data_IF_608375888707
#
_entry.id   IF_608375888707
#
_cell.length_a   1.000
_cell.length_b   1.000
_cell.length_c   1.000
_cell.angle_alpha   90.00
_cell.angle_beta   90.00
_cell.angle_gamma   90.00
#
_symmetry.space_group_name_H-M   'P 1'
#
loop_
_entity.id
_entity.type
_entity.pdbx_description
1 polymer ?
#
# COMPACT_ATOMS: atom_id res chain seq x y z
N UNK A 1 -43.21 11.21 -21.68
CA UNK A 1 -42.33 9.77 -21.67
C UNK A 1 -40.81 10.20 -21.84
N UNK A 2 -40.01 10.21 -20.86
CA UNK A 2 -38.34 10.69 -21.56
C UNK A 2 -37.83 8.71 -21.64
N UNK A 3 -37.12 9.03 -22.96
CA UNK A 3 -36.47 7.74 -23.40
C UNK A 3 -35.48 7.61 -22.18
N UNK A 4 -35.67 6.18 -21.60
CA UNK A 4 -34.81 5.57 -20.44
C UNK A 4 -33.40 5.11 -21.47
N UNK A 5 -32.81 5.64 -22.32
CA UNK A 5 -31.47 5.17 -22.64
C UNK A 5 -29.73 5.23 -21.53
N UNK A 6 -30.59 4.06 -21.28
CA UNK A 6 -28.94 3.22 -20.45
C UNK A 6 -28.04 2.91 -21.48
N UNK A 7 -27.44 3.70 -21.53
CA UNK A 7 -25.59 3.21 -22.35
C UNK A 7 -25.60 2.99 -21.51
N UNK A 8 -25.04 1.54 -21.63
CA UNK A 8 -24.28 0.30 -21.42
C UNK A 8 -22.48 0.86 -21.91
N UNK A 9 -22.03 1.75 -20.41
CA UNK A 9 -20.45 2.40 -20.84
C UNK A 9 -19.76 0.61 -21.53
N UNK A 10 -19.19 0.73 -21.99
CA UNK A 10 -18.12 -0.54 -22.34
C UNK A 10 -17.22 -1.28 -20.77
N UNK A 11 -17.13 -2.03 -20.57
CA UNK A 11 -16.34 -2.69 -19.44
C UNK A 11 -15.17 -1.84 -19.78
N UNK A 12 -14.16 -1.27 -18.96
CA UNK A 12 -12.55 -1.65 -19.06
C UNK A 12 -12.07 -2.93 -18.84
N UNK A 13 -11.67 -3.39 -19.92
CA UNK A 13 -10.79 -4.68 -19.91
C UNK A 13 -9.43 -4.59 -19.29
N UNK A 14 -9.45 -5.12 -17.91
CA UNK A 14 -8.13 -5.58 -17.52
C UNK A 14 -7.34 -6.45 -17.81
N UNK A 15 -6.05 -6.80 -17.89
CA UNK A 15 -5.12 -7.65 -17.91
C UNK A 15 -4.72 -8.16 -16.12
N UNK A 16 -3.77 -8.86 -15.48
CA UNK A 16 -3.72 -9.50 -14.71
C UNK A 16 -2.37 -9.91 -14.68
N UNK A 17 -1.06 -9.42 -14.10
CA UNK A 17 0.60 -10.34 -14.29
C UNK A 17 0.84 -11.13 -12.87
N UNK A 18 0.85 -12.16 -12.39
CA UNK A 18 1.31 -12.69 -11.17
C UNK A 18 0.04 -13.04 -10.89
N UNK A 19 0.24 -14.62 -9.83
CA UNK A 19 -0.22 -15.66 -9.32
C UNK A 19 0.33 -16.27 -7.82
N UNK A 20 1.10 -14.85 -7.24
CA UNK A 20 1.62 -15.46 -5.57
C UNK A 20 0.27 -14.78 -4.49
N UNK A 21 0.84 -15.07 -3.52
CA UNK A 21 0.34 -14.96 -2.18
C UNK A 21 -0.85 -13.68 -1.85
N UNK A 22 -0.28 -12.47 -2.86
CA UNK A 22 -1.16 -11.23 -2.58
C UNK A 22 -1.37 -10.74 -3.25
N UNK A 23 -1.94 -11.63 -5.09
CA UNK A 23 -2.69 -11.16 -6.03
C UNK A 23 -4.03 -12.08 -5.49
N UNK A 24 -4.04 -12.79 -4.78
CA UNK A 24 -5.45 -13.28 -4.35
C UNK A 24 -6.43 -12.50 -3.92
N UNK A 25 -6.04 -11.15 -2.97
CA UNK A 25 -6.67 -9.96 -2.17
C UNK A 25 -7.44 -9.54 -3.73
N UNK A 26 -5.88 -9.05 -4.54
CA UNK A 26 -6.45 -8.35 -5.92
C UNK A 26 -7.22 -8.46 -7.18
N UNK A 27 -7.49 -10.12 -7.19
CA UNK A 27 -7.80 -10.67 -7.93
C UNK A 27 -9.58 -10.78 -7.50
N UNK A 28 -9.90 -11.04 -6.19
CA UNK A 28 -10.89 -10.77 -5.53
C UNK A 28 -11.67 -9.68 -5.40
N UNK A 29 -10.97 -8.58 -5.23
CA UNK A 29 -11.34 -7.57 -5.22
C UNK A 29 -11.68 -6.47 -6.55
N UNK A 30 -10.96 -7.34 -8.27
CA UNK A 30 -11.47 -6.79 -9.43
C UNK A 30 -12.67 -7.49 -9.65
N UNK A 31 -12.98 -8.51 -9.13
CA UNK A 31 -14.59 -9.15 -9.40
C UNK A 31 -15.49 -8.51 -9.03
N UNK A 32 -15.83 -7.23 -7.75
CA UNK A 32 -16.60 -6.84 -7.61
C UNK A 32 -16.56 -5.27 -8.44
N UNK A 33 -15.44 -4.87 -8.98
CA UNK A 33 -15.95 -3.68 -9.37
C UNK A 33 -16.63 -3.49 -10.76
N UNK A 34 -17.64 -3.01 -10.71
CA UNK A 34 -18.84 -3.43 -12.00
C UNK A 34 -18.54 -2.90 -13.01
N UNK A 35 -17.34 -2.08 -13.22
CA UNK A 35 -17.46 -1.20 -14.19
C UNK A 35 -16.02 -1.95 -15.02
N UNK A 36 -15.15 -2.89 -14.28
CA UNK A 36 -14.11 -3.70 -15.16
C UNK A 36 -14.44 -5.23 -15.21
N UNK A 37 -13.62 -5.54 -16.13
CA UNK A 37 -13.69 -6.89 -16.58
C UNK A 37 -12.27 -7.46 -16.57
N UNK A 38 -11.66 -8.48 -15.82
CA UNK A 38 -10.48 -8.88 -15.80
C UNK A 38 -10.75 -10.13 -17.09
N UNK A 39 -9.98 -10.05 -18.01
CA UNK A 39 -10.04 -11.00 -19.31
C UNK A 39 -8.87 -11.81 -19.70
N UNK A 40 -8.18 -12.10 -18.91
CA UNK A 40 -6.62 -12.66 -18.85
C UNK A 40 -5.69 -12.76 -17.72
N UNK A 41 -5.21 -13.50 -17.67
CA UNK A 41 -3.81 -12.97 -16.66
C UNK A 41 -2.75 -13.97 -17.03
N UNK A 42 -1.38 -13.54 -16.59
CA UNK A 42 -0.45 -14.11 -17.13
C UNK A 42 0.49 -14.43 -16.26
N UNK A 43 0.97 -16.15 -16.01
CA UNK A 43 1.64 -16.19 -14.97
C UNK A 43 2.49 -17.70 -15.70
N UNK A 44 3.75 -18.07 -15.05
CA UNK A 44 4.75 -19.21 -15.69
C UNK A 44 4.44 -20.56 -15.01
N UNK A 45 4.10 -20.11 -13.85
CA UNK A 45 3.99 -21.38 -12.93
C UNK A 45 2.62 -22.11 -13.18
N UNK A 46 2.44 -23.41 -14.07
CA UNK A 46 1.25 -23.83 -13.91
C UNK A 46 0.12 -23.96 -12.97
N UNK A 47 0.78 -24.57 -11.71
CA UNK A 47 0.23 -24.94 -10.85
C UNK A 47 -0.73 -23.67 -10.78
N UNK A 48 0.10 -22.39 -10.08
CA UNK A 48 -0.13 -21.66 -9.60
C UNK A 48 -1.25 -20.65 -10.40
N UNK A 49 -0.77 -20.77 -12.01
CA UNK A 49 -2.46 -20.41 -12.94
C UNK A 49 -3.69 -21.28 -12.68
N UNK A 50 -3.55 -22.38 -12.53
CA UNK A 50 -4.85 -23.71 -12.31
C UNK A 50 -5.58 -23.10 -10.66
N UNK A 51 -4.62 -22.67 -9.84
CA UNK A 51 -5.29 -22.20 -8.79
C UNK A 51 -6.22 -20.87 -8.71
N UNK A 52 -5.64 -19.74 -9.71
CA UNK A 52 -6.22 -18.58 -10.01
C UNK A 52 -7.55 -18.87 -11.06
N UNK A 53 -7.24 -20.00 -11.78
CA UNK A 53 -8.28 -20.25 -13.22
C UNK A 53 -9.39 -20.77 -11.85
N UNK A 54 -9.20 -21.87 -11.18
CA UNK A 54 -10.42 -22.54 -10.29
C UNK A 54 -10.72 -21.49 -9.28
N UNK A 55 -10.59 -20.79 -8.61
CA UNK A 55 -10.90 -19.44 -7.71
C UNK A 55 -11.64 -18.72 -8.47
N UNK A 56 -11.26 -17.71 -9.33
CA UNK A 56 -11.54 -16.64 -10.10
C UNK A 56 -12.32 -17.00 -11.31
N UNK A 57 -12.19 -18.26 -11.33
CA UNK A 57 -12.56 -18.19 -13.17
C UNK A 57 -12.23 -18.01 -14.51
N UNK A 58 -10.95 -17.63 -14.02
CA UNK A 58 -10.27 -16.63 -15.12
C UNK A 58 -9.56 -18.14 -15.92
N UNK A 59 -10.30 -18.42 -17.54
CA UNK A 59 -9.52 -19.55 -18.29
C UNK A 59 -8.51 -18.99 -19.03
N UNK A 60 -8.22 -17.59 -19.49
CA UNK A 60 -7.42 -17.37 -20.59
C UNK A 60 -6.15 -16.57 -19.76
N UNK A 61 -5.11 -18.06 -19.80
CA UNK A 61 -4.06 -17.90 -18.84
C UNK A 61 -2.66 -18.01 -20.51
N UNK A 62 -1.52 -17.00 -19.94
CA UNK A 62 -0.35 -16.83 -21.15
C UNK A 62 0.60 -16.54 -20.07
N UNK A 63 1.86 -17.50 -20.64
CA UNK A 63 3.02 -17.67 -20.12
C UNK A 63 4.18 -16.22 -19.91
N UNK A 64 3.38 -15.91 -21.60
CA UNK A 64 4.67 -14.75 -21.89
C UNK A 64 3.43 -13.56 -21.77
N UNK A 65 3.23 -12.51 -21.17
CA UNK A 65 2.52 -11.32 -20.76
C UNK A 65 2.73 -10.46 -21.65
N UNK A 66 3.17 -10.64 -22.92
CA UNK A 66 3.76 -9.34 -24.30
C UNK A 66 2.55 -10.24 -24.92
N UNK A 67 2.41 -11.60 -25.42
CA UNK A 67 1.58 -12.34 -26.28
C UNK A 67 0.01 -11.84 -25.55
N UNK A 68 -0.03 -11.68 -23.80
CA UNK A 68 -1.74 -11.17 -23.60
C UNK A 68 -1.54 -9.40 -24.27
N UNK A 69 -0.57 -8.67 -23.94
CA UNK A 69 -0.73 -7.52 -24.10
C UNK A 69 -1.42 -7.78 -25.30
N UNK A 70 -0.65 -8.01 -27.01
CA UNK A 70 -0.86 -8.05 -28.39
C UNK A 70 -2.05 -8.66 -28.64
N UNK A 71 -2.44 -9.64 -27.85
CA UNK A 71 -3.80 -10.53 -27.89
C UNK A 71 -5.11 -10.02 -27.35
N UNK A 72 -5.54 -9.67 -26.07
CA UNK A 72 -6.48 -9.09 -25.36
C UNK A 72 -6.67 -7.26 -25.54
N UNK A 73 -5.20 -6.85 -25.93
CA UNK A 73 -5.38 -5.37 -26.16
C UNK A 73 -5.76 -4.29 -24.55
N UNK A 74 -5.92 -4.63 -23.80
CA UNK A 74 -6.30 -4.27 -22.55
C UNK A 74 -6.52 -2.87 -22.40
N UNK A 75 -7.01 -2.45 -21.60
CA UNK A 75 -6.84 -0.55 -21.37
C UNK A 75 -5.97 -0.67 -20.06
N UNK A 76 -5.90 -1.60 -18.98
CA UNK A 76 -4.93 -1.79 -18.02
C UNK A 76 -4.10 -2.36 -17.93
N UNK A 77 -3.46 -2.67 -16.90
CA UNK A 77 -2.64 -4.23 -16.23
C UNK A 77 -2.53 -3.71 -15.12
N UNK A 78 -2.74 -4.94 -14.27
CA UNK A 78 -2.13 -4.66 -12.39
C UNK A 78 -1.22 -5.56 -12.83
N UNK A 79 0.52 -5.18 -11.87
CA UNK A 79 1.07 -5.82 -12.03
C UNK A 79 1.16 -6.83 -10.63
N UNK A 80 1.25 -7.37 -10.20
CA UNK A 80 1.19 -8.66 -9.26
C UNK A 80 2.79 -9.16 -8.90
N UNK A 81 3.81 -8.90 -9.41
CA UNK A 81 4.70 -9.62 -9.77
C UNK A 81 5.85 -8.86 -8.09
N UNK A 82 6.87 -9.76 -8.32
CA UNK A 82 8.35 -8.92 -7.20
C UNK A 82 8.85 -8.55 -8.08
N UNK A 83 9.10 -7.24 -7.51
CA UNK A 83 9.63 -5.51 -7.62
C UNK A 83 10.85 -6.23 -8.95
N UNK A 84 11.96 -6.91 -8.79
CA UNK A 84 12.67 -7.15 -10.20
C UNK A 84 12.26 -7.19 -11.39
N UNK A 85 11.11 -7.65 -11.25
CA UNK A 85 10.56 -7.85 -12.69
C UNK A 85 9.47 -6.26 -13.08
N UNK A 86 9.16 -5.51 -12.16
CA UNK A 86 8.53 -4.42 -12.66
C UNK A 86 8.84 -3.60 -13.36
N UNK A 87 10.07 -3.21 -13.73
CA UNK A 87 10.45 -2.30 -15.00
C UNK A 87 10.00 -2.59 -16.49
N UNK A 88 10.60 -3.95 -16.67
CA UNK A 88 10.49 -4.62 -17.67
C UNK A 88 8.81 -4.61 -17.76
N UNK A 89 8.31 -4.94 -17.36
CA UNK A 89 6.09 -5.19 -17.49
C UNK A 89 6.25 -3.83 -17.45
N UNK A 90 6.10 -2.68 -16.83
CA UNK A 90 5.59 -1.54 -17.30
C UNK A 90 6.07 -1.15 -18.16
N UNK A 91 7.52 -1.24 -18.79
CA UNK A 91 8.00 -0.83 -19.80
C UNK A 91 7.39 -1.07 -21.55
N UNK A 92 7.04 -1.98 -21.21
CA UNK A 92 6.52 -3.12 -22.08
C UNK A 92 4.83 -2.77 -22.56
N UNK A 93 3.91 -2.55 -21.15
CA UNK A 93 3.04 -1.91 -21.11
C UNK A 93 2.72 -0.48 -21.72
N UNK A 94 3.86 0.55 -21.10
CA UNK A 94 3.52 1.87 -21.74
C UNK A 94 4.20 2.07 -23.33
N UNK A 95 4.68 1.19 -23.70
CA UNK A 95 4.95 1.12 -25.04
C UNK A 95 3.81 0.64 -25.57
N UNK A 96 2.86 0.13 -25.43
CA UNK A 96 1.41 -0.10 -25.82
C UNK A 96 0.57 0.53 -25.85
N UNK A 97 0.66 1.95 -24.89
CA UNK A 97 -0.39 2.63 -24.30
C UNK A 97 -1.36 2.09 -23.31
N UNK A 98 -0.70 0.88 -22.53
CA UNK A 98 -1.96 0.57 -21.52
C UNK A 98 -1.59 1.14 -20.44
N UNK A 99 -2.70 1.32 -19.79
CA UNK A 99 -2.73 2.05 -18.17
C UNK A 99 -1.65 0.99 -17.13
N UNK A 100 -1.22 1.49 -16.20
CA UNK A 100 -0.79 0.52 -15.41
C UNK A 100 -0.93 0.66 -13.51
N UNK A 101 -1.34 -0.43 -13.06
CA UNK A 101 -1.18 -0.32 -11.76
C UNK A 101 -0.57 -1.36 -11.62
N UNK A 102 0.70 -0.68 -10.20
CA UNK A 102 1.78 -2.10 -9.96
C UNK A 102 1.88 -2.23 -8.37
N UNK A 103 2.67 -3.32 -8.17
CA UNK A 103 2.54 -3.80 -6.76
C UNK A 103 3.82 -2.52 -6.16
N UNK A 104 3.70 -2.72 -4.88
CA UNK A 104 5.33 -2.35 -4.18
C UNK A 104 5.74 -3.28 -3.72
N UNK A 105 7.04 -3.13 -3.04
CA UNK A 105 7.47 -1.96 -3.73
C UNK A 105 7.51 -1.66 -4.96
N UNK A 106 8.20 -0.30 -5.88
CA UNK A 106 7.87 0.07 -7.09
C UNK A 106 8.91 -0.52 -8.09
N UNK A 107 10.16 -0.88 -7.21
CA UNK A 107 11.62 -1.23 -7.41
C UNK A 107 12.55 -1.85 -6.76
N UNK A 108 13.31 -2.50 -6.74
CA UNK A 108 14.18 -3.03 -6.39
C UNK A 108 15.20 -1.76 -5.79
N UNK A 109 15.38 -0.64 -6.46
CA UNK A 109 16.13 0.84 -6.02
C UNK A 109 15.06 1.96 -6.16
N UNK A 110 15.17 3.51 -5.80
CA UNK A 110 14.85 4.08 -5.84
C UNK A 110 15.19 4.80 -7.33
N UNK A 111 16.49 4.10 -7.74
CA UNK A 111 17.18 4.29 -9.13
C UNK A 111 15.69 3.72 -10.17
N UNK A 112 16.19 2.64 -9.89
CA UNK A 112 15.22 1.81 -10.90
C UNK A 112 13.98 2.16 -11.08
N UNK A 113 13.16 2.69 -9.73
CA UNK A 113 11.65 2.97 -9.80
C UNK A 113 11.53 4.61 -10.26
N UNK A 114 12.93 5.61 -10.49
CA UNK A 114 12.75 6.77 -11.22
C UNK A 114 12.16 6.40 -12.40
N UNK A 115 13.15 5.48 -13.14
CA UNK A 115 12.79 5.17 -14.72
C UNK A 115 11.67 4.41 -15.16
N UNK A 116 11.12 3.53 -14.17
CA UNK A 116 9.76 3.03 -14.29
C UNK A 116 8.87 4.39 -14.57
N UNK A 117 9.08 5.37 -13.57
CA UNK A 117 7.65 6.48 -13.50
C UNK A 117 8.38 7.43 -14.43
N UNK A 118 9.25 7.64 -15.24
CA UNK A 118 10.18 8.27 -16.19
C UNK A 118 9.27 8.18 -17.43
N UNK A 119 9.56 6.28 -17.28
CA UNK A 119 8.92 5.53 -18.88
C UNK A 119 7.30 5.61 -19.32
N UNK A 120 6.85 5.57 -17.63
CA UNK A 120 5.49 5.50 -18.00
C UNK A 120 4.82 7.13 -18.46
N UNK A 121 5.57 8.47 -17.72
CA UNK A 121 5.12 9.83 -18.09
C UNK A 121 5.40 10.11 -19.55
N UNK A 122 6.79 9.77 -19.98
CA UNK A 122 7.03 9.59 -21.17
C UNK A 122 6.10 9.21 -22.47
N UNK A 123 5.57 7.80 -22.00
CA UNK A 123 4.25 7.31 -22.94
C UNK A 123 2.98 8.32 -22.63
N UNK A 124 2.91 8.83 -21.45
CA UNK A 124 1.34 9.74 -21.58
C UNK A 124 0.50 8.51 -20.87
N UNK A 125 0.81 7.87 -20.28
CA UNK A 125 0.02 6.55 -19.25
C UNK A 125 -0.26 6.58 -18.25
N UNK A 126 -1.50 6.42 -17.50
CA UNK A 126 -1.17 6.28 -15.85
C UNK A 126 -1.16 5.54 -15.53
N UNK A 127 -0.11 5.91 -14.43
CA UNK A 127 0.51 5.41 -13.53
C UNK A 127 0.51 5.07 -12.01
N UNK A 128 -0.24 4.13 -11.34
CA UNK A 128 -0.55 4.26 -9.93
C UNK A 128 0.50 3.39 -9.68
N UNK A 129 0.70 3.40 -8.30
CA UNK A 129 1.49 2.16 -7.07
C UNK A 129 0.07 2.07 -7.02
N UNK A 130 -0.10 0.14 -6.41
CA UNK A 130 -0.70 -0.46 -5.58
C UNK A 130 -0.35 -0.10 -3.85
N UNK A 131 -0.66 0.95 -3.59
CA UNK A 131 0.01 1.14 -1.96
C UNK A 131 -1.32 1.46 -1.42
N UNK A 132 -2.18 0.69 -0.61
CA UNK A 132 -3.15 0.13 -0.77
C UNK A 132 -3.20 0.71 0.66
N UNK A 133 -2.19 0.82 2.27
CA UNK A 133 -2.71 1.20 3.17
C UNK A 133 -3.49 2.80 3.15
N UNK A 134 -3.29 3.45 2.89
CA UNK A 134 -3.80 4.75 2.89
C UNK A 134 -5.17 4.63 2.68
N UNK A 135 -5.83 3.54 1.94
CA UNK A 135 -7.17 3.43 1.44
C UNK A 135 -7.57 2.31 2.52
N UNK A 136 -7.07 1.77 3.74
CA UNK A 136 -7.72 1.68 5.27
C UNK A 136 -8.41 2.37 5.63
N UNK A 137 -9.90 2.00 5.83
CA UNK A 137 -11.22 2.65 6.37
C UNK A 137 -10.72 3.61 7.25
N UNK A 138 -10.14 3.32 8.02
CA UNK A 138 -9.44 3.92 9.49
C UNK A 138 -8.61 5.24 9.03
N UNK A 139 -7.89 4.79 8.21
CA UNK A 139 -6.70 6.09 7.64
C UNK A 139 -7.92 6.91 7.12
N UNK A 140 -8.78 6.70 6.55
CA UNK A 140 -9.55 7.54 5.55
C UNK A 140 -10.38 8.77 6.57
N UNK A 141 -10.93 7.53 7.56
CA UNK A 141 -11.91 8.29 8.51
C UNK A 141 -10.85 9.33 9.72
N UNK A 142 -9.52 8.85 9.93
CA UNK A 142 -8.89 9.43 10.57
C UNK A 142 -8.69 10.79 9.63
N UNK A 143 -8.57 10.89 8.44
CA UNK A 143 -8.14 11.58 7.59
C UNK A 143 -9.05 13.10 7.65
N UNK A 144 -10.20 12.18 7.29
CA UNK A 144 -11.53 13.06 7.27
C UNK A 144 -11.53 13.86 8.47
N UNK A 145 -11.68 13.40 10.02
CA UNK A 145 -11.41 14.24 11.20
C UNK A 145 -10.33 15.09 10.90
N UNK A 146 -9.25 14.92 10.20
CA UNK A 146 -8.40 16.08 10.49
C UNK A 146 -8.92 17.28 9.69
N UNK A 147 -9.05 17.01 8.94
CA UNK A 147 -9.33 18.18 7.95
C UNK A 147 -11.35 18.60 8.57
N UNK A 148 -11.60 17.98 8.53
CA UNK A 148 -12.87 18.80 9.60
C UNK A 148 -12.56 19.11 10.78
N UNK A 149 -11.48 19.54 11.17
CA UNK A 149 -10.65 20.20 12.44
C UNK A 149 -11.44 19.59 13.95
N UNK A 150 -12.00 17.89 13.45
CA UNK A 150 -12.22 17.37 15.06
C UNK A 150 -11.39 17.73 16.08
N UNK A 151 -9.57 17.68 15.64
CA UNK A 151 -8.73 17.89 17.18
C UNK A 151 -7.95 19.09 16.89
N UNK A 152 -8.80 19.82 16.12
CA UNK A 152 -7.62 21.41 16.10
C UNK A 152 -7.91 22.08 14.64
N UNK A 153 -6.76 22.58 14.64
CA UNK A 153 -6.34 23.25 13.47
C UNK A 153 -4.77 22.75 13.05
N UNK A 154 -4.18 22.93 14.14
CA UNK A 154 -2.84 22.31 13.83
C UNK A 154 -2.59 20.76 14.58
N UNK A 155 -1.99 20.01 13.66
CA UNK A 155 -1.29 18.85 14.33
C UNK A 155 -0.01 19.30 15.14
N UNK A 156 0.07 17.92 16.15
CA UNK A 156 1.70 18.16 17.37
C UNK A 156 1.85 16.42 17.16
N UNK A 157 1.13 15.70 16.88
CA UNK A 157 1.96 14.35 16.56
C UNK A 157 1.20 13.55 16.21
N UNK A 158 2.23 12.20 15.97
CA UNK A 158 1.17 10.86 15.27
C UNK A 158 2.28 9.68 16.06
N UNK A 159 1.41 8.85 16.53
CA UNK A 159 2.27 7.55 17.27
C UNK A 159 2.20 6.57 16.68
N UNK A 160 2.48 5.62 15.76
CA UNK A 160 2.02 4.32 15.28
C UNK A 160 2.52 3.77 16.00
N UNK A 161 2.24 2.43 16.46
CA UNK A 161 2.84 0.96 17.23
C UNK A 161 2.55 -0.35 16.78
N UNK A 162 3.15 -0.44 16.20
CA UNK A 162 3.06 -2.18 15.59
C UNK A 162 3.57 -3.19 16.29
N UNK A 163 3.04 -4.44 16.27
CA UNK A 163 3.37 -5.55 16.49
C UNK A 163 3.11 -6.67 15.99
N UNK A 164 3.54 -7.08 14.82
CA UNK A 164 3.29 -7.96 14.37
C UNK A 164 2.71 -9.95 14.80
N UNK A 165 4.21 -9.96 15.39
CA UNK A 165 4.10 -11.44 15.71
C UNK A 165 4.32 -11.96 14.57
N UNK A 166 4.59 -12.09 13.52
CA UNK A 166 5.14 -12.66 12.16
C UNK A 166 6.39 -12.89 12.16
N UNK A 167 7.52 -12.81 12.84
CA UNK A 167 8.44 -12.81 12.52
C UNK A 167 9.47 -13.60 13.86
N UNK A 168 8.67 -13.95 14.52
CA UNK A 168 9.92 -15.05 16.15
C UNK A 168 9.84 -16.27 15.35
N UNK A 169 10.63 -16.96 16.05
CA UNK A 169 10.92 -18.54 15.55
C UNK A 169 11.77 -18.76 14.60
N UNK A 170 11.84 -20.13 14.73
CA UNK A 170 12.78 -20.93 13.70
C UNK A 170 12.02 -20.64 11.90
N UNK A 171 11.10 -20.83 12.09
CA UNK A 171 10.01 -20.90 10.93
C UNK A 171 9.27 -19.57 10.99
N UNK A 172 9.66 -18.67 11.18
CA UNK A 172 9.27 -17.83 10.85
C UNK A 172 9.76 -17.02 9.33
N UNK A 173 7.86 -16.84 8.65
CA UNK A 173 7.71 -15.94 6.99
C UNK A 173 7.47 -17.85 6.17
N UNK A 174 8.06 -18.93 6.59
CA UNK A 174 8.35 -19.73 5.66
C UNK A 174 6.59 -20.21 5.33
N UNK A 175 5.64 -19.85 6.21
CA UNK A 175 4.18 -20.71 5.23
C UNK A 175 4.07 -19.57 4.80
N UNK A 176 3.63 -18.56 4.67
CA UNK A 176 3.58 -17.51 3.95
C UNK A 176 4.45 -16.39 2.70
N UNK A 177 5.54 -16.19 3.27
CA UNK A 177 6.53 -15.41 2.38
C UNK A 177 8.02 -15.97 2.74
N UNK A 178 8.19 -16.90 2.01
CA UNK A 178 9.42 -17.66 3.07
C UNK A 178 10.82 -16.38 2.03
N UNK A 179 10.65 -16.00 0.90
CA UNK A 179 11.55 -14.76 0.42
C UNK A 179 12.00 -13.58 1.84
N UNK A 180 11.18 -13.06 2.71
CA UNK A 180 11.37 -12.21 3.40
C UNK A 180 12.58 -12.42 3.90
N UNK A 181 13.33 -14.05 4.19
CA UNK A 181 14.02 -14.17 5.14
C UNK A 181 15.51 -13.85 4.63
N UNK A 182 15.30 -13.85 3.04
CA UNK A 182 16.73 -13.04 2.48
C UNK A 182 16.52 -11.78 1.95
N UNK A 183 15.93 -11.21 2.46
CA UNK A 183 15.41 -9.48 1.85
C UNK A 183 16.81 -9.38 2.80
N UNK A 184 17.54 -8.27 2.60
CA UNK A 184 18.59 -7.85 3.05
C UNK A 184 18.09 -6.66 4.20
N UNK A 185 17.32 -5.95 3.28
CA UNK A 185 16.14 -4.89 3.95
C UNK A 185 14.88 -5.31 4.24
N UNK A 186 14.37 -5.80 5.47
CA UNK A 186 12.85 -6.07 5.45
C UNK A 186 11.86 -5.18 5.49
N UNK A 187 12.14 -4.49 7.11
CA UNK A 187 11.12 -3.90 7.93
C UNK A 187 10.60 -3.03 6.83
N UNK A 188 11.46 -2.14 6.94
CA UNK A 188 11.66 -0.63 6.19
C UNK A 188 10.66 -0.46 5.01
N UNK A 189 11.62 -1.89 3.99
CA UNK A 189 11.42 -1.70 2.58
C UNK A 189 10.14 -2.82 2.42
N UNK A 190 9.70 -3.42 2.29
CA UNK A 190 8.50 -4.20 2.20
C UNK A 190 7.04 -3.68 3.53
N UNK A 191 7.29 -3.32 4.38
CA UNK A 191 6.18 -3.05 5.30
C UNK A 191 6.51 -1.45 5.41
N UNK A 192 7.42 -0.90 5.81
CA UNK A 192 7.08 0.82 6.43
C UNK A 192 6.83 1.57 5.02
N UNK A 193 6.92 1.21 3.72
CA UNK A 193 6.57 1.91 2.42
C UNK A 193 5.42 2.07 2.79
N UNK A 194 4.43 1.36 3.92
CA UNK A 194 2.86 1.32 3.55
C UNK A 194 2.65 2.31 4.79
N UNK A 195 3.44 2.51 5.97
CA UNK A 195 3.46 3.72 6.78
C UNK A 195 4.03 4.82 6.93
N UNK A 196 5.07 4.93 5.91
CA UNK A 196 5.65 6.25 5.63
C UNK A 196 4.49 7.25 4.54
N UNK A 197 3.65 6.07 3.52
CA UNK A 197 2.83 6.79 2.65
C UNK A 197 1.50 6.95 3.97
N UNK A 198 0.82 6.30 4.53
CA UNK A 198 0.45 6.88 5.68
C UNK A 198 0.65 7.82 6.50
N UNK A 199 1.52 7.83 6.83
CA UNK A 199 1.95 9.77 7.43
C UNK A 199 2.05 10.28 6.87
N UNK A 200 2.59 10.24 5.27
CA UNK A 200 2.67 11.24 4.62
C UNK A 200 1.35 11.71 3.88
N UNK A 201 -0.14 10.81 3.86
CA UNK A 201 -1.00 11.26 3.68
C UNK A 201 -1.80 11.61 4.65
N UNK A 202 -1.76 11.53 6.14
CA UNK A 202 -2.37 11.98 7.04
C UNK A 202 -1.65 13.60 7.63
N UNK A 203 -0.78 13.58 7.69
CA UNK A 203 -0.16 15.19 8.39
C UNK A 203 1.02 15.79 6.58
N UNK A 204 1.37 14.93 5.72
CA UNK A 204 1.67 16.25 4.67
C UNK A 204 3.51 15.64 4.64
N UNK A 205 4.22 16.45 3.90
CA UNK A 205 5.22 16.12 3.36
C UNK A 205 6.17 16.01 4.73
N UNK A 206 7.18 14.96 4.56
CA UNK A 206 8.18 14.82 5.94
C UNK A 206 9.36 15.31 5.12
N UNK A 207 9.95 15.99 6.04
CA UNK A 207 11.28 16.76 6.00
C UNK A 207 12.60 16.55 6.55
N UNK A 208 12.44 15.81 7.31
CA UNK A 208 13.56 15.00 8.00
C UNK A 208 12.91 13.18 8.79
N UNK A 209 14.21 12.88 8.63
CA UNK A 209 14.30 11.65 9.12
C UNK A 209 14.54 11.04 10.50
N UNK A 210 14.56 10.21 11.66
CA UNK A 210 16.03 9.83 12.09
C UNK A 210 15.43 8.56 12.46
N UNK A 211 16.27 6.90 12.34
CA UNK A 211 16.07 5.58 12.61
C UNK A 211 16.69 5.10 13.24
N UNK A 212 16.30 4.21 14.37
CA UNK A 212 16.75 3.14 14.69
C UNK A 212 16.31 1.65 14.17
N UNK A 213 17.21 0.65 13.27
CA UNK A 213 17.22 -0.11 12.69
C UNK A 213 17.72 -1.44 13.42
N UNK A 214 16.77 -3.00 14.15
CA UNK A 214 17.41 -3.92 14.32
C UNK A 214 16.95 -5.05 13.95
N UNK A 215 17.69 -6.27 13.52
CA UNK A 215 17.37 -7.68 13.21
C UNK A 215 17.50 -7.77 14.87
N UNK A 216 16.05 -8.59 15.27
CA UNK A 216 15.95 -9.99 16.38
C UNK A 216 15.83 -11.02 16.23
N UNK A 217 15.22 -11.31 14.90
CA UNK A 217 15.43 -12.52 14.65
C UNK A 217 16.62 -13.07 13.88
N UNK A 218 17.64 -13.97 14.17
CA UNK A 218 18.49 -14.40 13.50
C UNK A 218 18.48 -15.29 12.36
N UNK A 219 17.00 -16.14 11.74
CA UNK A 219 16.56 -16.61 10.89
C UNK A 219 16.72 -15.70 9.85
N UNK A 220 16.73 -14.57 9.86
CA UNK A 220 16.19 -13.16 8.36
C UNK A 220 17.73 -12.44 8.49
N UNK A 221 18.03 -12.35 7.34
CA UNK A 221 18.64 -10.76 6.91
C UNK A 221 18.76 -9.51 7.34
N UNK A 222 17.74 -9.20 7.10
CA UNK A 222 17.38 -7.67 7.06
C UNK A 222 17.33 -7.29 8.47
N UNK A 223 16.32 -6.00 8.72
CA UNK A 223 16.05 -5.70 10.15
C UNK A 223 14.48 -6.13 10.10
N UNK A 224 13.88 -6.04 11.24
CA UNK A 224 12.45 -7.01 11.88
C UNK A 224 12.02 -5.94 12.92
N UNK A 225 12.33 -4.89 13.34
CA UNK A 225 12.70 -4.03 14.64
C UNK A 225 13.02 -2.61 14.44
N UNK A 226 12.41 -1.39 14.45
CA UNK A 226 12.66 -0.65 14.35
C UNK A 226 12.22 0.42 15.33
N UNK A 227 12.67 1.87 15.79
CA UNK A 227 12.12 3.21 15.99
C UNK A 227 12.52 4.35 15.06
N UNK A 228 11.56 4.57 14.68
CA UNK A 228 11.29 5.96 13.40
C UNK A 228 10.43 7.39 13.87
N UNK A 229 11.20 8.25 13.81
CA UNK A 229 11.43 9.16 13.63
C UNK A 229 10.58 10.54 12.54
N UNK A 230 9.84 11.08 12.39
CA UNK A 230 9.34 12.04 11.35
C UNK A 230 9.03 13.50 12.17
N UNK A 231 9.65 14.37 11.01
CA UNK A 231 9.82 15.86 11.02
C UNK A 231 8.42 16.19 10.04
N UNK A 232 7.52 16.77 10.27
CA UNK A 232 6.95 17.33 8.77
C UNK A 232 6.82 19.03 8.78
N UNK A 233 7.06 18.89 7.15
CA UNK A 233 6.73 20.77 7.05
C UNK A 233 5.61 21.61 7.58
N UNK A 234 4.75 21.09 8.45
CA UNK A 234 3.92 21.48 9.04
C UNK A 234 4.08 21.52 10.46
N UNK A 235 5.13 21.37 10.66
CA UNK A 235 5.76 21.05 12.54
C UNK A 235 5.36 20.15 13.46
N UNK A 236 4.71 19.04 12.45
CA UNK A 236 4.31 17.91 13.89
C UNK A 236 5.56 17.17 13.88
N UNK A 237 5.38 16.24 14.39
CA UNK A 237 5.73 14.94 14.49
C UNK A 237 5.57 13.59 14.47
N UNK A 238 5.97 12.80 13.72
CA UNK A 238 5.44 11.27 13.87
C UNK A 238 6.55 10.57 14.51
N UNK A 239 6.18 9.43 14.96
CA UNK A 239 6.98 8.44 15.08
C UNK A 239 5.97 6.72 14.97
N UNK A 240 6.91 6.02 14.55
CA UNK A 240 6.35 4.66 14.44
C UNK A 240 7.63 3.37 15.07
N UNK A 241 7.38 2.87 16.30
CA UNK A 241 7.74 2.07 16.79
C UNK A 241 7.55 0.86 16.15
N UNK A 242 8.54 0.05 14.92
CA UNK A 242 8.26 -1.05 14.41
C UNK A 242 8.03 -2.56 15.26
N UNK A 243 7.68 -3.05 14.79
CA UNK A 243 8.42 -4.35 15.54
C UNK A 243 7.70 -5.41 14.78
N UNK A 244 8.46 -6.45 13.84
CA UNK A 244 7.51 -7.65 13.23
C UNK A 244 8.10 -8.61 14.49
N UNK A 245 8.94 -9.16 15.76
CA UNK A 245 8.59 -10.06 16.08
C UNK A 245 8.04 -10.69 17.81
N UNK A 246 8.12 -9.17 18.24
CA UNK A 246 6.73 -9.39 19.27
C UNK A 246 5.40 -9.47 18.82
N UNK A 247 4.59 -10.21 19.93
CA UNK A 247 3.22 -10.06 20.21
C UNK A 247 2.13 -8.99 19.98
N UNK A 248 1.26 -8.64 19.56
CA UNK A 248 0.29 -7.37 19.92
C UNK A 248 -0.04 -8.00 21.24
N UNK A 249 -0.93 -7.05 22.25
CA UNK A 249 -1.48 -6.96 23.81
C UNK A 249 -2.83 -8.05 23.19
N UNK A 250 -3.42 -8.69 21.62
CA UNK A 250 -4.48 -8.66 21.02
C UNK A 250 -4.29 -10.69 20.62
N UNK A 251 -5.34 -11.33 20.59
CA UNK A 251 -5.32 -12.75 19.83
C UNK A 251 -4.82 -12.49 18.46
N UNK A 252 -3.85 -13.60 17.67
CA UNK A 252 -3.97 -13.36 16.43
C UNK A 252 -5.07 -14.56 16.07
N UNK A 253 -5.61 -13.76 15.05
CA UNK A 253 -5.08 -13.17 13.58
C UNK A 253 -5.29 -11.72 13.27
N UNK A 254 -5.52 -11.25 14.21
CA UNK A 254 -6.56 -9.98 14.68
C UNK A 254 -5.67 -8.17 14.37
N UNK A 255 -3.92 -9.12 14.87
CA UNK A 255 -2.77 -8.47 15.06
C UNK A 255 -2.38 -7.65 13.62
N UNK A 256 -3.11 -7.83 11.78
CA UNK A 256 -2.76 -7.78 10.49
C UNK A 256 -4.15 -7.19 10.26
N UNK A 257 -5.13 -6.57 11.08
CA UNK A 257 -6.32 -6.02 10.70
C UNK A 257 -6.06 -4.51 10.33
N UNK A 258 -5.34 -3.52 11.67
CA UNK A 258 -4.93 -2.69 11.39
C UNK A 258 -3.35 -2.43 11.72
N UNK A 259 -2.72 -3.77 11.55
CA UNK A 259 -0.90 -3.92 11.93
C UNK A 259 -0.74 -2.85 13.04
N UNK A 260 -1.30 -2.48 13.82
CA UNK A 260 -0.95 -1.57 15.43
C UNK A 260 -2.10 -0.68 15.14
N UNK A 261 -1.43 0.37 16.62
CA UNK A 261 -2.60 0.98 16.87
C UNK A 261 -1.80 2.41 16.38
N UNK A 262 -2.76 3.42 16.26
CA UNK A 262 -2.44 4.61 16.11
C UNK A 262 -3.04 5.94 17.25
N UNK A 263 -1.99 6.54 17.58
CA UNK A 263 -2.64 8.02 18.30
C UNK A 263 -2.20 9.21 17.50
N UNK A 264 -3.35 9.87 17.74
CA UNK A 264 -2.67 11.32 16.10
C UNK A 264 -3.78 12.50 17.65
N UNK A 265 -2.59 13.40 17.40
CA UNK A 265 -2.62 14.61 19.11
C UNK A 265 -2.65 16.12 18.25
N UNK A 266 -3.90 16.54 17.98
CA UNK A 266 -3.45 18.28 17.67
C UNK A 266 -4.20 19.13 18.88
N UNK A 267 -4.29 20.37 18.12
CA UNK A 267 -4.59 21.90 19.63
C UNK A 267 -5.75 21.58 20.25
N UNK A 268 -6.64 20.96 19.65
CA UNK A 268 -8.11 20.40 20.12
C UNK A 268 -8.77 18.95 21.27
N UNK A 269 -7.68 18.34 20.53
CA UNK A 269 -7.72 16.97 21.07
C UNK A 269 -7.12 15.72 20.44
N UNK A 270 -7.51 14.70 20.68
CA UNK A 270 -6.68 13.51 20.09
C UNK A 270 -7.47 12.15 19.30
N UNK A 271 -6.95 11.60 18.59
CA UNK A 271 -7.98 10.73 18.01
C UNK A 271 -7.39 9.01 17.84
N UNK A 272 -7.52 8.06 18.64
CA UNK A 272 -7.35 6.97 19.04
C UNK A 272 -7.60 5.66 17.98
N UNK A 273 -6.11 5.39 16.93
CA UNK A 273 -6.90 3.53 16.33
C UNK A 273 -6.98 3.24 17.27
N UNK A 274 -7.59 1.62 17.49
CA UNK A 274 -7.67 0.68 18.02
C UNK A 274 -6.79 -0.82 17.27
N UNK A 275 -6.78 -1.84 17.54
CA UNK A 275 -6.23 -2.89 16.72
C UNK A 275 -7.27 -3.93 16.51
N UNK A 276 -8.34 -3.68 16.69
CA UNK A 276 -9.68 -4.10 16.08
C UNK A 276 -10.56 -3.17 15.09
N UNK A 277 -9.80 -1.83 14.97
CA UNK A 277 -10.62 -1.31 13.71
C UNK A 277 -11.46 0.28 14.42
N UNK A 278 -11.57 -0.02 15.31
CA UNK A 278 -12.57 1.00 16.58
C UNK A 278 -11.48 2.57 16.69
N UNK A 279 -11.81 3.49 16.53
CA UNK A 279 -11.45 4.91 16.58
C UNK A 279 -12.29 5.53 17.52
N UNK A 280 -11.69 6.25 18.59
CA UNK A 280 -12.05 7.20 19.51
C UNK A 280 -11.44 8.72 19.21
N UNK A 281 -12.49 9.45 19.91
CA UNK A 281 -12.09 11.15 19.67
C UNK A 281 -12.41 11.64 21.27
N UNK A 282 -11.33 12.46 21.24
CA UNK A 282 -11.31 13.00 22.84
C UNK A 282 -11.16 14.52 22.97
N UNK A 283 -11.91 14.80 23.08
CA UNK A 283 -11.54 16.62 23.18
C UNK A 283 -10.61 17.01 24.18
N UNK A 284 -10.17 18.39 24.49
CA UNK A 284 -9.05 18.55 25.47
C UNK A 284 -10.32 19.16 26.59
N UNK A 285 -9.86 18.33 27.69
CA UNK A 285 -11.02 18.62 28.81
C UNK A 285 -12.37 17.38 28.75
N UNK A 286 -12.19 17.14 27.85
CA UNK A 286 -14.13 15.94 27.47
C UNK A 286 -13.64 14.47 28.06
N UNK A 287 -14.30 14.06 27.96
CA UNK A 287 -14.19 12.11 27.88
C UNK A 287 -14.49 11.86 26.60
N UNK A 288 -13.94 10.71 26.42
CA UNK A 288 -13.34 9.74 25.12
C UNK A 288 -14.45 9.23 24.53
N UNK A 289 -14.85 9.39 23.55
CA UNK A 289 -16.00 8.90 22.31
C UNK A 289 -15.86 8.62 21.24
N UNK A 290 -16.33 7.14 21.51
CA UNK A 290 -16.13 6.12 19.95
C UNK A 290 -16.80 7.06 18.62
N UNK A 291 -16.05 6.84 17.63
CA UNK A 291 -16.54 7.68 16.10
C UNK A 291 -17.48 6.32 15.50
N UNK A 292 -18.24 6.53 14.85
CA UNK A 292 -19.32 5.28 14.22
C UNK A 292 -18.69 5.82 12.73
N UNK A 293 -18.13 5.04 12.18
CA UNK A 293 -17.88 4.87 10.87
C UNK A 293 -17.57 3.29 10.07
N UNK A 294 -18.01 3.50 8.73
CA UNK A 294 -18.16 2.19 8.28
C UNK A 294 -16.30 1.63 7.77
N UNK A 295 -16.49 0.44 8.54
CA UNK A 295 -15.35 -1.05 8.19
C UNK A 295 -15.87 -2.10 8.59
N UNK A 296 -14.78 -2.87 8.08
CA UNK A 296 -15.41 -4.59 7.94
C UNK A 296 -14.38 -5.13 8.13
N UNK A 297 -14.40 -6.95 7.74
CA UNK A 297 -13.26 -7.71 7.67
C UNK A 297 -13.25 -8.65 6.72
N UNK A 298 -14.07 -8.27 5.69
CA UNK A 298 -13.94 -7.98 4.47
C UNK A 298 -12.81 -8.15 3.30
N UNK A 299 -12.29 -9.00 2.59
CA UNK A 299 -10.81 -8.87 1.79
C UNK A 299 -9.65 -8.38 2.99
N UNK A 300 -8.55 -7.80 2.42
CA UNK A 300 -7.42 -7.49 3.01
C UNK A 300 -7.49 -6.24 4.07
N UNK A 301 -7.33 -6.35 5.27
CA UNK A 301 -7.03 -4.99 6.01
C UNK A 301 -7.80 -3.97 5.96
N UNK A 302 -9.63 -4.46 6.45
CA UNK A 302 -10.34 -3.09 6.10
C UNK A 302 -10.92 -3.16 4.24
N UNK A 303 -10.78 -4.19 3.80
CA UNK A 303 -10.96 -4.07 2.23
C UNK A 303 -9.93 -3.06 1.45
N UNK A 304 -8.97 -2.91 1.67
CA UNK A 304 -7.84 -1.94 1.60
C UNK A 304 -7.67 -1.80 -0.09
N UNK A 305 -7.29 -3.32 -0.45
CA UNK A 305 -6.93 -3.86 -2.27
C UNK A 305 -8.04 -3.11 -3.06
N UNK A 306 -9.47 -3.42 -2.78
CA UNK A 306 -10.46 -2.96 -3.46
C UNK A 306 -10.64 -1.74 -3.03
N UNK A 307 -10.50 -0.77 -1.97
CA UNK A 307 -10.52 0.85 -2.03
C UNK A 307 -9.62 1.01 -2.98
N UNK A 308 -8.32 1.07 -3.37
CA UNK A 308 -7.38 1.24 -4.04
C UNK A 308 -7.99 0.66 -5.08
N UNK A 309 -8.09 0.11 -5.63
CA UNK A 309 -8.28 -0.91 -7.17
C UNK A 309 -10.00 0.05 -7.71
N UNK A 310 -10.62 -0.05 -6.68
CA UNK A 310 -11.79 1.20 -7.01
C UNK A 310 -11.02 2.68 -7.71
N UNK A 311 -10.52 3.24 -7.11
CA UNK A 311 -9.60 4.50 -6.75
C UNK A 311 -9.14 4.40 -8.32
N UNK A 312 -8.49 3.63 -8.42
CA UNK A 312 -7.63 3.49 -9.73
C UNK A 312 -8.67 3.46 -11.30
N UNK A 313 -9.56 2.73 -10.78
CA UNK A 313 -10.90 3.02 -11.97
C UNK A 313 -11.78 3.91 -12.30
N UNK A 314 -11.59 4.59 -10.62
CA UNK A 314 -12.33 6.13 -11.18
C UNK A 314 -11.15 6.92 -11.73
N UNK A 315 -9.94 6.72 -11.35
CA UNK A 315 -9.11 7.61 -12.03
C UNK A 315 -9.02 7.42 -13.49
N UNK A 316 -9.39 6.30 -14.02
CA UNK A 316 -9.39 5.85 -15.56
C UNK A 316 -10.63 6.23 -16.33
N UNK A 317 -11.82 6.52 -15.30
CA UNK A 317 -13.39 7.00 -16.32
C UNK A 317 -13.34 8.70 -15.58
N UNK A 318 -12.86 8.92 -14.92
CA UNK A 318 -12.96 10.06 -14.56
C UNK A 318 -11.85 11.02 -15.30
N UNK A 319 -10.80 10.63 -15.85
CA UNK A 319 -9.09 11.08 -15.98
C UNK A 319 -8.64 12.13 -14.68
N UNK A 320 -9.12 11.55 -13.63
CA UNK A 320 -8.31 12.57 -12.40
C UNK A 320 -6.92 11.82 -12.17
N UNK A 321 -6.37 12.62 -11.91
CA UNK A 321 -4.66 12.12 -11.11
C UNK A 321 -5.21 11.04 -9.86
N UNK A 322 -4.60 9.86 -9.89
CA UNK A 322 -4.31 8.61 -8.82
C UNK A 322 -3.54 9.66 -7.57
N UNK A 323 -4.11 9.21 -6.23
CA UNK A 323 -3.53 9.88 -5.15
C UNK A 323 -1.98 8.93 -4.74
N UNK A 324 -1.69 7.79 -5.29
CA UNK A 324 -0.34 7.20 -4.97
C UNK A 324 -0.07 6.87 -6.69
N UNK A 325 0.11 8.15 -7.34
CA UNK A 325 0.62 8.06 -8.73
C UNK A 325 2.13 7.74 -8.78
N UNK A 326 3.12 7.21 -9.40
CA UNK A 326 4.55 7.23 -9.84
C UNK A 326 4.99 8.37 -9.06
N UNK A 327 4.79 9.45 -9.45
CA UNK A 327 5.69 10.40 -8.95
C UNK A 327 5.14 11.05 -7.18
N UNK A 328 4.14 9.88 -6.67
CA UNK A 328 4.00 10.38 -5.84
C UNK A 328 4.45 9.69 -4.65
N UNK A 329 4.77 8.41 -4.84
CA UNK A 329 4.94 6.79 -4.72
C UNK A 329 6.92 7.03 -4.44
N UNK A 330 7.38 7.86 -5.35
CA UNK A 330 8.63 8.31 -5.58
C UNK A 330 9.34 8.72 -4.12
N UNK A 331 8.46 9.85 -3.47
CA UNK A 331 8.55 10.76 -2.45
C UNK A 331 8.31 9.67 -0.90
N UNK A 332 7.73 8.63 -1.27
CA UNK A 332 7.68 7.67 -0.23
C UNK A 332 8.87 6.93 -0.26
N UNK A 333 9.54 6.44 -1.27
CA UNK A 333 10.42 5.54 -1.35
C UNK A 333 12.09 6.72 -1.03
N UNK A 334 11.82 7.80 -1.33
CA UNK A 334 13.08 8.38 -0.96
C UNK A 334 13.01 8.47 0.47
N UNK A 335 11.95 8.76 1.32
CA UNK A 335 12.24 8.99 2.54
C UNK A 335 12.44 7.21 3.02
N UNK A 336 12.03 6.15 2.59
CA UNK A 336 13.08 4.78 2.96
C UNK A 336 14.43 4.95 2.82
N UNK A 337 14.67 5.55 1.83
CA UNK A 337 16.21 5.41 1.29
C UNK A 337 17.10 6.29 2.58
N UNK A 338 16.39 7.64 3.06
CA UNK A 338 16.84 8.57 3.99
C UNK A 338 16.96 7.62 5.74
N UNK A 339 15.45 7.05 5.63
CA UNK A 339 15.70 6.01 6.96
C UNK A 339 16.53 5.27 6.74
N UNK A 340 17.38 4.33 6.16
CA UNK A 340 18.18 3.49 6.16
C UNK A 340 19.71 4.38 6.18
N UNK A 341 19.97 5.33 5.56
CA UNK A 341 21.05 6.41 5.85
C UNK A 341 21.17 6.64 7.09
N UNK A 342 19.37 7.16 7.61
CA UNK A 342 19.89 7.65 9.07
C UNK A 342 20.40 6.20 9.75
N UNK A 343 19.92 5.42 9.66
CA UNK A 343 20.20 4.05 10.89
C UNK A 343 21.72 4.03 10.42
N UNK A 344 22.53 3.81 9.57
CA UNK A 344 23.76 4.17 9.47
C UNK A 344 24.47 5.16 9.57
N UNK A 345 24.10 5.92 9.80
CA UNK A 345 24.66 7.00 10.66
C UNK A 345 24.67 7.39 11.96
N UNK A 346 23.61 7.04 12.33
CA UNK A 346 22.97 6.94 13.68
C UNK A 346 23.13 8.50 14.10
N UNK A 347 22.11 9.45 12.88
CA UNK A 347 21.99 10.71 12.75
C UNK A 347 20.49 10.82 12.19
N UNK A 348 20.06 12.75 12.57
CA UNK A 348 19.02 12.44 11.54
C UNK A 348 19.30 12.90 9.61
N UNK A 349 18.66 12.86 8.69
CA UNK A 349 18.80 13.12 7.51
C UNK A 349 17.39 13.86 7.21
N UNK A 350 17.99 15.12 6.08
CA UNK A 350 16.88 15.80 5.58
C UNK A 350 16.14 15.17 4.12
N UNK A 351 14.82 15.27 4.46
CA UNK A 351 14.48 15.27 2.62
C UNK A 351 14.82 16.02 2.06
N UNK A 352 15.14 16.23 0.53
CA UNK A 352 15.37 17.07 0.10
C UNK A 352 14.23 17.14 -0.88
N UNK A 353 13.40 18.23 -1.21
CA UNK A 353 12.37 18.54 -2.03
C UNK A 353 12.50 17.85 -3.29
#
# INVERSE_FOLDING_TARGET
>A
MPPSGSTSSRKLRGVCIGAGYFSHFQYEAWQRIPEVEIVAFSNRDPVKAAEITAKFGLTKCYADYREMFDTEKPDFVDIITPPPSHQAICAEAAKRGIQIICQKPLGPSLAVAKEIVADAARAGVKFMVHENFRFQPWHREIKRLIQAGAIGDRLHSLAFRSRMGDGWGENAYIPRQPYFRDYPRLLVYETGVHFIDTFRYLAGDITRVTAWLRRLNPVIKGEDCGLLIFEFANGALGQWDANRYNEPACPLPEARYTFGEFLVEGSAGSLRLYLDGRITLKKLGGEEQTVDYPHGRRGFAGDCCYLAQRHFTDCLLTNQPCETSGEEYLKTMAIQEAMYASASTRGPVDILP
#
